data_IF_351388127653
#
_entry.id   IF_351388127653
#
_cell.length_a   1.000
_cell.length_b   1.000
_cell.length_c   1.000
_cell.angle_alpha   90.00
_cell.angle_beta   90.00
_cell.angle_gamma   90.00
#
_symmetry.space_group_name_H-M   'P 1'
#
loop_
_entity.id
_entity.type
_entity.pdbx_description
1 polymer ?
#
# COMPACT_ATOMS: atom_id res chain seq x y z
N UNK A 1 -1.87 -26.33 -11.17
CA UNK A 1 -2.50 -25.28 -10.40
C UNK A 1 -0.96 -24.44 -10.72
N UNK A 2 -1.74 -23.45 -11.72
CA UNK A 2 -0.59 -21.79 -11.35
C UNK A 2 -1.10 -21.47 -10.10
N UNK A 3 0.23 -21.53 -9.02
CA UNK A 3 0.01 -20.24 -7.63
C UNK A 3 -0.08 -19.16 -8.23
N UNK A 4 -1.25 -18.80 -8.41
CA UNK A 4 -1.37 -16.84 -8.63
C UNK A 4 -0.63 -16.09 -7.29
N UNK A 5 0.42 -15.93 -7.45
CA UNK A 5 1.60 -14.92 -7.04
C UNK A 5 0.61 -13.73 -6.92
N UNK A 6 -0.12 -12.96 -5.87
CA UNK A 6 -0.33 -11.62 -5.32
C UNK A 6 0.43 -10.89 -6.23
N UNK A 7 0.00 -9.43 -6.97
CA UNK A 7 0.73 -8.25 -7.06
C UNK A 7 1.20 -7.54 -6.50
N UNK A 8 2.47 -7.58 -5.67
CA UNK A 8 3.18 -6.32 -4.43
C UNK A 8 2.66 -5.13 -5.17
N UNK A 9 2.15 -4.40 -4.04
CA UNK A 9 2.00 -2.86 -4.35
C UNK A 9 2.80 -2.03 -3.55
N UNK A 10 3.60 -1.03 -3.91
CA UNK A 10 3.71 0.33 -3.28
C UNK A 10 3.23 1.58 -4.16
N UNK A 11 2.73 2.20 -2.80
CA UNK A 11 1.83 3.13 -3.24
C UNK A 11 2.86 4.93 -2.67
N UNK A 12 2.96 5.48 -3.78
CA UNK A 12 3.68 6.61 -3.70
C UNK A 12 2.78 8.08 -2.82
N UNK A 13 3.03 7.96 -1.67
CA UNK A 13 2.08 9.30 -1.69
C UNK A 13 0.60 9.17 -1.22
N UNK A 14 0.27 9.63 0.49
CA UNK A 14 -1.17 8.86 0.85
C UNK A 14 -2.03 9.88 1.64
N UNK A 15 -1.55 10.94 0.44
CA UNK A 15 -3.01 12.10 0.28
C UNK A 15 -4.39 12.01 -0.52
N UNK A 16 -5.18 12.62 -0.24
CA UNK A 16 -6.69 12.20 -0.45
C UNK A 16 -6.63 11.02 -1.92
N UNK A 17 -5.87 10.87 -2.51
CA UNK A 17 -5.89 9.67 -3.46
C UNK A 17 -5.87 8.35 -3.23
N UNK A 18 -4.99 8.50 -2.49
CA UNK A 18 -3.86 7.14 -1.97
C UNK A 18 -4.94 6.93 -0.82
N UNK A 19 -5.26 7.24 0.07
CA UNK A 19 -6.15 7.24 1.33
C UNK A 19 -7.37 6.55 1.15
N UNK A 20 -8.14 7.52 0.58
CA UNK A 20 -9.61 7.05 -0.11
C UNK A 20 -9.83 6.43 -1.61
N UNK A 21 -8.84 6.23 -2.50
CA UNK A 21 -9.16 5.84 -3.63
C UNK A 21 -8.29 4.36 -3.51
N UNK A 22 -7.25 4.31 -3.59
CA UNK A 22 -6.01 3.03 -4.09
C UNK A 22 -5.85 2.11 -3.05
N UNK A 23 -5.27 2.81 -1.69
CA UNK A 23 -5.61 1.67 -0.59
C UNK A 23 -6.35 0.96 -0.35
N UNK A 24 -8.20 1.59 -0.16
CA UNK A 24 -9.09 1.15 0.02
C UNK A 24 -9.33 -0.35 -1.40
N UNK A 25 -9.24 0.47 -2.81
CA UNK A 25 -9.50 -1.01 -3.62
C UNK A 25 -8.02 -1.96 -3.45
N UNK A 26 -6.77 -1.69 -3.09
CA UNK A 26 -6.22 -2.69 -3.17
C UNK A 26 -6.04 -3.50 -1.72
N UNK A 27 -6.84 -3.00 -0.89
CA UNK A 27 -7.25 -4.14 0.13
C UNK A 27 -8.12 -4.55 0.05
N UNK A 28 -9.01 -4.05 -0.62
CA UNK A 28 -10.26 -5.38 -0.73
C UNK A 28 -10.36 -6.22 -2.08
N UNK A 29 -9.56 -5.94 -3.15
CA UNK A 29 -8.81 -6.89 -3.73
C UNK A 29 -7.69 -7.64 -3.14
N UNK A 30 -7.75 -8.65 -2.18
CA UNK A 30 -7.00 -8.66 -1.73
C UNK A 30 -6.31 -10.36 -1.86
N UNK A 31 -7.00 -11.01 -2.68
CA UNK A 31 -7.11 -12.28 -3.38
C UNK A 31 -5.85 -11.80 -4.73
N UNK A 32 -6.03 -10.92 -5.27
CA UNK A 32 -5.04 -10.36 -6.57
C UNK A 32 -3.80 -9.61 -6.01
N UNK A 33 -3.98 -9.03 -4.90
CA UNK A 33 -3.02 -7.48 -4.52
C UNK A 33 -2.89 -7.74 -3.46
N UNK A 34 -1.36 -7.46 -3.05
CA UNK A 34 -0.76 -7.36 -1.80
C UNK A 34 -0.20 -6.21 -1.64
N UNK A 35 -1.02 -4.87 -0.90
CA UNK A 35 -0.51 -3.57 -0.36
C UNK A 35 0.90 -3.91 0.80
N UNK A 36 1.90 -3.42 0.04
CA UNK A 36 3.08 -4.12 0.73
C UNK A 36 4.13 -2.55 1.27
N UNK A 37 4.33 -1.54 0.13
CA UNK A 37 4.63 -0.22 1.64
C UNK A 37 3.69 0.71 1.01
N UNK A 38 4.08 1.94 1.68
CA UNK A 38 3.60 3.18 1.23
C UNK A 38 4.57 4.23 1.70
N UNK A 39 4.85 5.41 0.29
CA UNK A 39 5.79 6.41 0.90
C UNK A 39 4.89 7.42 1.20
N UNK A 40 5.89 7.31 2.49
CA UNK A 40 5.51 9.12 3.36
C UNK A 40 6.35 9.41 3.65
N UNK A 41 6.84 10.33 2.85
CA UNK A 41 8.03 11.81 3.46
C UNK A 41 8.14 12.10 5.12
N UNK A 42 7.17 12.19 5.65
CA UNK A 42 7.24 13.28 6.87
C UNK A 42 6.27 12.20 7.57
N UNK A 43 5.00 11.31 7.42
CA UNK A 43 4.32 10.72 7.99
C UNK A 43 4.12 9.65 8.13
N UNK A 44 3.19 9.18 9.35
CA UNK A 44 2.99 7.39 9.51
C UNK A 44 1.30 7.33 9.37
N UNK A 45 0.69 7.93 8.26
CA UNK A 45 -0.70 7.71 8.25
C UNK A 45 -1.35 6.28 7.57
N UNK A 46 -0.83 6.59 6.60
CA UNK A 46 -0.91 5.13 5.96
C UNK A 46 -0.65 3.36 6.89
N UNK A 47 0.03 3.75 7.59
CA UNK A 47 0.39 2.19 8.67
C UNK A 47 -0.72 2.32 10.25
N UNK A 48 -0.88 3.51 10.16
CA UNK A 48 -2.15 3.34 11.26
C UNK A 48 -3.95 3.15 10.69
N UNK A 49 -3.36 2.75 9.25
CA UNK A 49 -4.94 2.18 8.72
C UNK A 49 -4.78 0.84 8.51
N UNK A 50 -3.59 0.84 7.76
CA UNK A 50 -3.10 -0.72 7.75
C UNK A 50 -1.40 -0.96 8.14
N UNK A 51 -1.66 -1.48 9.68
CA UNK A 51 -0.95 -1.55 10.53
C UNK A 51 0.36 -2.57 9.40
N UNK A 52 0.00 -3.42 8.68
CA UNK A 52 0.53 -4.69 8.25
C UNK A 52 1.61 -4.08 6.89
N UNK A 53 1.56 -2.73 6.93
CA UNK A 53 2.75 -2.23 5.84
C UNK A 53 3.80 -1.44 6.20
N UNK A 54 4.92 -1.45 5.22
CA UNK A 54 6.26 -0.52 5.57
C UNK A 54 5.64 0.84 5.06
N UNK A 55 5.76 1.62 6.28
CA UNK A 55 5.70 2.98 5.56
C UNK A 55 7.56 3.71 5.13
N UNK A 56 7.56 4.09 3.78
CA UNK A 56 9.19 4.49 3.01
C UNK A 56 9.18 5.98 2.99
N UNK A 57 10.56 5.96 3.25
CA UNK A 57 10.99 7.89 2.92
C UNK A 57 10.71 8.11 1.87
N UNK A 58 11.32 7.63 0.71
CA UNK A 58 11.47 7.19 -0.67
C UNK A 58 11.14 6.32 -2.03
N UNK A 59 11.52 6.49 -2.88
CA UNK A 59 10.87 5.65 -4.02
C UNK A 59 12.08 4.78 -4.18
N UNK A 60 12.72 4.70 -3.65
CA UNK A 60 14.25 3.71 -3.64
C UNK A 60 14.58 2.76 -2.32
N UNK A 61 13.97 2.73 -0.95
CA UNK A 61 13.81 2.09 -0.58
C UNK A 61 12.90 0.86 -0.86
#
# INVERSE_FOLDING_TARGET
>A
MSSSRKIRVGIVGFGLSGRVFHAPFIHTMSTMYELRSVVERHSNEAVKIYPYIKTVRSTTE
#
